data_IF_245115457563
#
_entry.id   IF_245115457563
#
_cell.length_a   1.000
_cell.length_b   1.000
_cell.length_c   1.000
_cell.angle_alpha   90.00
_cell.angle_beta   90.00
_cell.angle_gamma   90.00
#
_symmetry.space_group_name_H-M   'P 1'
#
loop_
_entity.id
_entity.type
_entity.pdbx_description
1 polymer ?
#
# COMPACT_ATOMS: atom_id res chain seq x y z
N UNK A 1 23.59 10.55 16.12
CA UNK A 1 22.79 9.88 15.87
C UNK A 1 21.61 10.10 15.42
N UNK A 2 20.64 9.46 14.51
CA UNK A 2 19.21 9.92 14.09
C UNK A 2 18.47 8.90 14.18
N UNK A 3 17.32 9.29 14.15
CA UNK A 3 16.13 8.14 14.68
C UNK A 3 14.99 7.97 13.34
N UNK A 4 14.78 6.69 12.68
CA UNK A 4 13.97 7.02 11.69
C UNK A 4 12.74 5.87 12.13
N UNK A 5 11.43 6.13 11.99
CA UNK A 5 10.42 5.20 13.00
C UNK A 5 9.83 4.98 11.45
N UNK A 6 9.11 3.48 11.34
CA UNK A 6 8.10 3.51 10.17
C UNK A 6 6.60 2.41 11.16
N UNK A 7 6.08 2.62 10.41
CA UNK A 7 4.54 1.90 11.02
C UNK A 7 4.28 1.11 9.81
N UNK A 8 3.35 -0.22 10.03
CA UNK A 8 2.71 -1.14 9.50
C UNK A 8 1.43 -1.65 10.26
N UNK A 9 0.39 -1.82 9.42
CA UNK A 9 -0.83 -2.15 9.60
C UNK A 9 -1.14 -3.45 8.66
N UNK A 10 -1.77 -4.83 9.25
CA UNK A 10 -1.52 -5.99 8.45
C UNK A 10 -3.46 -5.65 7.80
N UNK A 11 -3.25 -7.08 6.74
CA UNK A 11 -4.79 -6.63 6.37
C UNK A 11 -5.95 -6.84 7.23
N UNK A 12 -5.40 -7.28 8.25
CA UNK A 12 -6.93 -7.61 9.56
C UNK A 12 -6.83 -6.19 10.28
N UNK A 13 -6.57 -5.31 10.44
CA UNK A 13 -6.74 -3.84 10.70
C UNK A 13 -7.86 -3.40 10.26
N UNK A 14 -8.94 -2.81 10.75
CA UNK A 14 -10.39 -2.69 10.51
C UNK A 14 -9.80 -1.86 8.93
N UNK A 15 -9.22 -0.44 9.13
CA UNK A 15 -9.15 0.25 7.84
C UNK A 15 -8.38 -0.41 6.57
N UNK A 16 -7.93 -1.08 6.97
CA UNK A 16 -7.43 -2.19 5.32
C UNK A 16 -8.35 -2.93 5.13
N UNK A 17 -9.03 -3.71 6.23
CA UNK A 17 -10.48 -4.69 5.56
C UNK A 17 -11.12 -3.83 5.25
N UNK A 18 -11.61 -2.15 5.52
CA UNK A 18 -11.91 -1.45 4.39
C UNK A 18 -11.84 -1.01 3.23
N UNK A 19 -10.12 -0.91 3.04
CA UNK A 19 -9.86 -1.17 1.99
C UNK A 19 -9.93 -2.33 0.65
N UNK A 20 -10.04 -3.64 1.64
CA UNK A 20 -10.11 -4.73 0.93
C UNK A 20 -11.43 -4.85 -0.04
N UNK A 21 -12.69 -4.40 1.42
CA UNK A 21 -13.65 -4.73 0.77
C UNK A 21 -14.27 -3.69 -0.50
N UNK A 22 -13.82 -2.65 -0.86
CA UNK A 22 -13.37 -1.61 -2.07
C UNK A 22 -12.53 -2.19 -3.21
N UNK A 23 -11.75 -2.99 -3.10
CA UNK A 23 -10.83 -3.35 -3.80
C UNK A 23 -11.58 -4.26 -4.59
N UNK A 24 -12.33 -5.65 -3.91
CA UNK A 24 -12.48 -6.37 -4.04
C UNK A 24 -13.93 -5.93 -5.17
N UNK A 25 -14.58 -4.81 -4.91
CA UNK A 25 -15.75 -4.56 -5.27
C UNK A 25 -15.30 -3.61 -6.82
N UNK A 26 -14.10 -3.30 -6.77
CA UNK A 26 -13.87 -2.53 -7.72
C UNK A 26 -13.50 -3.40 -9.04
N UNK A 27 -12.58 -4.39 -7.99
CA UNK A 27 -12.33 -5.61 -9.43
C UNK A 27 -13.74 -6.31 -9.93
N UNK A 28 -14.16 -6.48 -9.07
CA UNK A 28 -15.78 -6.86 -10.07
C UNK A 28 -16.58 -6.44 -11.12
N UNK A 29 -16.38 -4.69 -10.88
CA UNK A 29 -16.36 -3.59 -11.74
C UNK A 29 -15.63 -3.70 -12.93
N UNK A 30 -14.57 -3.64 -12.66
CA UNK A 30 -13.49 -3.37 -13.89
C UNK A 30 -13.29 -5.04 -14.39
N UNK A 31 -14.02 -6.13 -14.04
CA UNK A 31 -13.87 -7.66 -14.75
C UNK A 31 -14.98 -7.75 -15.93
N UNK A 32 -15.94 -6.94 -14.86
CA UNK A 32 -17.43 -6.71 -16.01
C UNK A 32 -17.52 -6.00 -17.15
N UNK A 33 -16.82 -4.43 -17.05
CA UNK A 33 -16.91 -3.70 -17.95
C UNK A 33 -15.53 -2.59 -18.29
N UNK A 34 -14.57 -3.19 -17.78
CA UNK A 34 -12.98 -3.26 -18.06
C UNK A 34 -13.06 -1.18 -18.33
N UNK A 35 -12.39 -0.88 -19.42
CA UNK A 35 -11.82 0.41 -19.33
C UNK A 35 -13.25 1.35 -19.81
N UNK A 36 -14.23 0.41 -19.91
CA UNK A 36 -15.33 1.40 -19.59
C UNK A 36 -16.26 1.68 -18.28
N UNK A 37 -15.84 1.20 -16.98
CA UNK A 37 -16.19 1.28 -16.03
C UNK A 37 -15.63 2.66 -15.32
N UNK A 38 -16.35 2.95 -14.31
CA UNK A 38 -15.70 4.31 -13.91
C UNK A 38 -16.25 3.58 -11.98
N UNK A 39 -15.53 4.23 -11.02
CA UNK A 39 -15.78 3.96 -9.63
C UNK A 39 -15.34 5.09 -8.97
N UNK A 40 -16.01 5.30 -7.32
CA UNK A 40 -15.08 6.08 -6.54
C UNK A 40 -15.77 5.62 -5.34
N UNK A 41 -15.26 3.91 -4.75
CA UNK A 41 -15.61 2.70 -3.72
C UNK A 41 -15.50 3.47 -2.58
N UNK A 42 -16.05 4.07 -1.50
CA UNK A 42 -15.89 4.15 -0.28
C UNK A 42 -16.15 3.12 0.40
N UNK A 43 -15.53 2.38 1.76
CA UNK A 43 -16.63 1.64 2.58
C UNK A 43 -16.14 2.17 4.15
N UNK A 44 -17.17 2.12 5.16
CA UNK A 44 -16.89 2.66 6.29
C UNK A 44 -17.63 1.55 6.92
N UNK A 45 -16.72 1.27 8.48
CA UNK A 45 -17.64 0.12 9.03
C UNK A 45 -17.64 0.47 10.27
N UNK A 46 -18.34 -0.09 11.17
CA UNK A 46 -18.32 0.24 12.65
C UNK A 46 -19.16 -0.40 13.19
N UNK A 47 -18.99 -1.24 14.90
CA UNK A 47 -19.63 -1.90 15.49
C UNK A 47 -20.00 -3.10 14.36
N UNK A 48 -21.56 -3.14 14.43
CA UNK A 48 -22.74 -4.42 13.45
C UNK A 48 -22.45 -3.84 12.38
N UNK A 49 -22.16 -3.25 11.62
CA UNK A 49 -22.85 -2.31 10.02
C UNK A 49 -20.92 -1.73 9.55
N UNK A 50 -21.28 -2.25 8.08
CA UNK A 50 -20.69 -2.19 7.36
C UNK A 50 -21.70 -1.10 6.03
N UNK A 51 -21.28 -0.07 5.32
CA UNK A 51 -21.72 0.46 4.58
C UNK A 51 -20.73 0.87 3.90
N UNK A 52 -20.93 -0.03 2.13
CA UNK A 52 -20.58 0.31 0.84
C UNK A 52 -21.27 1.96 0.38
N UNK A 53 -20.29 3.07 -0.20
CA UNK A 53 -20.78 4.23 -0.64
C UNK A 53 -19.95 4.65 -1.83
N UNK A 54 -20.72 5.55 -1.93
CA UNK A 54 -19.41 6.15 -3.42
C UNK A 54 -20.71 6.01 -4.31
N UNK A 55 -19.75 6.06 -5.84
CA UNK A 55 -20.67 6.29 -7.23
C UNK A 55 -19.80 5.52 -8.38
N UNK A 56 -20.87 4.67 -9.12
CA UNK A 56 -20.18 3.43 -10.21
C UNK A 56 -21.23 3.59 -11.46
N UNK A 57 -20.04 3.76 -12.73
CA UNK A 57 -20.65 3.74 -14.18
C UNK A 57 -20.19 2.21 -14.55
N UNK A 58 -20.99 1.16 -14.12
CA UNK A 58 -21.05 -0.20 -14.80
C UNK A 58 -22.53 -0.88 -15.12
N UNK A 59 -22.08 -1.87 -16.06
CA UNK A 59 -23.21 -2.94 -16.20
C UNK A 59 -23.61 -4.02 -14.64
N UNK A 60 -22.65 -3.87 -14.20
CA UNK A 60 -22.94 -4.98 -12.98
C UNK A 60 -23.52 -4.58 -12.37
N UNK A 61 -24.52 -5.41 -11.71
CA UNK A 61 -25.66 -5.30 -10.67
C UNK A 61 -24.78 -5.43 -9.67
N UNK A 62 -24.80 -4.13 -8.48
CA UNK A 62 -24.26 -3.77 -7.09
C UNK A 62 -25.61 -3.99 -6.49
N UNK A 63 -25.64 -5.63 -5.97
CA UNK A 63 -26.93 -5.50 -5.01
C UNK A 63 -26.07 -6.31 -4.06
N UNK A 64 -27.15 -6.20 -2.93
CA UNK A 64 -27.12 -6.45 -1.35
C UNK A 64 -26.42 -7.99 -1.70
N UNK A 65 -27.16 -8.91 -2.25
CA UNK A 65 -26.16 -10.25 -2.55
C UNK A 65 -24.65 -10.07 -2.53
N UNK A 66 -24.41 -9.56 -3.93
CA UNK A 66 -23.23 -9.47 -3.98
C UNK A 66 -22.03 -8.70 -3.06
N UNK A 67 -22.74 -7.53 -2.20
CA UNK A 67 -21.67 -7.00 -1.04
C UNK A 67 -21.95 -8.04 -0.12
N UNK A 68 -22.58 -8.82 0.06
CA UNK A 68 -22.73 -10.21 1.29
C UNK A 68 -21.99 -11.18 1.16
N UNK A 69 -21.78 -11.44 -0.39
CA UNK A 69 -20.55 -11.94 -1.30
C UNK A 69 -19.48 -11.78 -0.73
N UNK A 70 -18.83 -10.56 -0.80
CA UNK A 70 -17.84 -9.95 -0.95
C UNK A 70 -17.45 -10.18 0.49
N UNK A 71 -18.27 -9.34 1.56
CA UNK A 71 -17.91 -9.53 3.05
C UNK A 71 -17.69 -11.04 3.66
N UNK A 72 -18.28 -11.94 3.56
CA UNK A 72 -18.32 -13.18 3.68
C UNK A 72 -16.89 -13.93 3.56
N UNK A 73 -16.21 -13.41 2.12
CA UNK A 73 -15.36 -13.55 1.66
C UNK A 73 -13.61 -12.93 2.25
N UNK A 74 -14.12 -11.24 2.68
CA UNK A 74 -12.90 -10.89 3.45
C UNK A 74 -12.92 -11.83 4.58
N UNK A 75 -13.80 -11.72 5.07
CA UNK A 75 -14.15 -12.30 6.38
C UNK A 75 -13.23 -13.75 6.70
N UNK A 76 -13.74 -14.35 5.62
CA UNK A 76 -12.64 -15.76 5.73
C UNK A 76 -11.21 -15.62 5.71
N UNK A 77 -10.72 -14.56 4.85
CA UNK A 77 -8.90 -14.45 4.61
C UNK A 77 -8.67 -14.23 5.82
N UNK A 78 -9.95 -13.05 6.69
CA UNK A 78 -9.34 -12.48 7.62
C UNK A 78 -9.25 -13.30 8.84
N UNK A 79 -10.17 -14.54 8.72
CA UNK A 79 -10.42 -15.33 9.79
C UNK A 79 -11.41 -15.18 10.62
N UNK A 80 -12.60 -14.32 10.30
CA UNK A 80 -13.44 -14.03 11.67
C UNK A 80 -14.51 -15.41 11.18
N UNK A 81 -14.45 -16.05 9.77
CA UNK A 81 -15.46 -17.19 9.71
C UNK A 81 -15.20 -18.43 10.86
N UNK A 82 -13.69 -18.55 11.21
CA UNK A 82 -13.46 -19.48 11.83
C UNK A 82 -14.36 -19.96 13.44
N UNK A 83 -14.67 -20.84 12.92
CA UNK A 83 -15.53 -20.87 14.81
C UNK A 83 -14.88 -21.45 15.56
N UNK A 84 -13.61 -21.82 15.64
CA UNK A 84 -12.76 -21.89 16.95
C UNK A 84 -12.26 -20.59 17.58
N UNK A 85 -11.90 -19.69 16.61
CA UNK A 85 -11.63 -18.56 16.86
C UNK A 85 -13.01 -17.91 17.62
N UNK A 86 -13.65 -18.16 17.31
CA UNK A 86 -15.13 -17.03 17.05
C UNK A 86 -15.52 -17.67 18.75
N UNK A 87 -15.24 -18.82 18.93
CA UNK A 87 -15.31 -19.56 20.42
C UNK A 87 -14.69 -18.65 21.35
N UNK A 88 -12.83 -18.56 21.08
CA UNK A 88 -12.36 -18.66 21.96
C UNK A 88 -12.49 -16.93 22.45
N UNK A 89 -12.48 -16.21 21.07
CA UNK A 89 -12.97 -14.48 21.41
C UNK A 89 -13.90 -14.03 21.94
N UNK A 90 -14.89 -15.04 21.80
CA UNK A 90 -16.21 -14.49 22.24
C UNK A 90 -17.17 -13.40 21.13
N UNK A 91 -18.72 -14.04 20.63
CA UNK A 91 -18.78 -13.17 19.82
C UNK A 91 -19.12 -11.73 19.82
N UNK A 92 -19.03 -10.78 20.92
CA UNK A 92 -18.59 -9.58 21.07
C UNK A 92 -17.38 -8.76 20.74
N UNK A 93 -16.41 -10.37 20.80
CA UNK A 93 -14.61 -9.40 20.41
C UNK A 93 -14.17 -9.84 19.43
N UNK A 94 -14.92 -10.21 18.33
CA UNK A 94 -15.23 -10.47 17.03
C UNK A 94 -16.00 -10.33 16.17
N UNK A 95 -15.73 -9.56 14.94
CA UNK A 95 -16.64 -9.58 14.09
C UNK A 95 -17.27 -11.13 13.58
N UNK A 96 -18.45 -10.80 13.43
CA UNK A 96 -19.70 -12.11 13.10
C UNK A 96 -20.83 -11.52 12.34
N UNK A 97 -19.97 -12.22 10.96
CA UNK A 97 -20.94 -12.30 9.34
C UNK A 97 -22.23 -12.11 9.82
N UNK A 98 -22.97 -13.28 10.15
CA UNK A 98 -24.74 -13.01 11.01
C UNK A 98 -25.25 -11.89 11.49
N UNK A 99 -24.34 -10.94 12.55
CA UNK A 99 -24.69 -9.82 12.99
C UNK A 99 -24.62 -8.92 12.45
N UNK A 100 -23.55 -8.55 11.27
CA UNK A 100 -23.30 -8.06 10.22
C UNK A 100 -24.32 -7.16 9.68
N UNK A 101 -24.81 -5.75 9.45
CA UNK A 101 -25.85 -5.10 8.98
C UNK A 101 -24.57 -4.21 7.65
N UNK A 102 -25.24 -5.05 6.58
CA UNK A 102 -24.49 -4.62 5.17
C UNK A 102 -25.53 -3.20 4.44
N UNK A 103 -24.99 -2.18 4.10
CA UNK A 103 -26.16 -1.02 3.72
C UNK A 103 -25.45 -0.69 2.40
N UNK A 104 -26.04 -0.85 1.18
CA UNK A 104 -25.73 -0.21 -0.06
C UNK A 104 -25.98 1.46 -0.10
N UNK A 105 -25.28 2.12 -0.10
CA UNK A 105 -25.27 3.89 -1.02
C UNK A 105 -24.62 4.10 -1.70
N UNK A 106 -24.22 3.07 -2.90
CA UNK A 106 -23.38 3.41 -4.09
C UNK A 106 -24.26 4.01 -4.85
N UNK A 107 -24.26 5.00 -5.77
CA UNK A 107 -24.95 5.77 -6.99
C UNK A 107 -24.27 5.72 -7.85
N UNK A 108 -25.43 6.23 -8.87
CA UNK A 108 -24.73 6.35 -10.51
C UNK A 108 -23.74 7.54 -10.41
N UNK A 109 -22.62 7.25 -11.21
CA UNK A 109 -21.61 8.61 -11.00
C UNK A 109 -22.86 9.32 -11.71
N UNK A 110 -21.66 10.93 -11.60
CA UNK A 110 -22.91 11.78 -12.68
C UNK A 110 -22.48 12.32 -13.50
N UNK A 111 -23.09 12.18 -14.78
CA UNK A 111 -23.05 12.49 -16.16
C UNK A 111 -21.97 13.71 -16.40
N UNK A 112 -22.07 14.56 -16.01
CA UNK A 112 -21.30 15.88 -16.26
C UNK A 112 -19.80 15.26 -15.30
N UNK A 113 -19.07 14.72 -14.70
CA UNK A 113 -18.36 13.90 -14.27
C UNK A 113 -17.24 12.88 -15.18
N UNK A 114 -18.50 12.03 -15.64
CA UNK A 114 -18.22 11.40 -16.76
C UNK A 114 -17.99 12.03 -17.85
N UNK A 115 -18.59 12.76 -18.11
CA UNK A 115 -17.91 13.43 -19.83
C UNK A 115 -16.61 14.08 -19.72
N UNK A 116 -16.08 14.35 -18.43
CA UNK A 116 -14.83 15.37 -18.86
C UNK A 116 -13.98 14.40 -18.90
N UNK A 117 -13.97 13.30 -18.40
CA UNK A 117 -13.00 12.21 -18.54
C UNK A 117 -12.75 11.05 -18.99
N UNK A 118 -14.30 11.36 -20.51
CA UNK A 118 -14.13 9.86 -21.71
C UNK A 118 -14.70 10.53 -22.59
N UNK A 119 -13.78 9.96 -23.47
CA UNK A 119 -13.82 10.07 -24.63
C UNK A 119 -13.90 8.53 -25.29
N UNK A 120 -15.31 8.85 -26.65
CA UNK A 120 -16.03 7.18 -27.36
C UNK A 120 -16.37 6.52 -26.22
N UNK A 121 -16.76 6.98 -25.07
CA UNK A 121 -16.92 5.45 -23.97
C UNK A 121 -15.64 5.02 -23.52
N UNK A 122 -14.39 5.45 -23.48
CA UNK A 122 -13.53 5.36 -22.71
C UNK A 122 -12.72 6.15 -21.61
N UNK A 123 -12.02 5.73 -20.14
CA UNK A 123 -11.74 6.81 -19.46
C UNK A 123 -9.80 6.56 -20.47
N UNK A 124 -10.23 8.13 -21.52
CA UNK A 124 -8.80 8.90 -21.80
C UNK A 124 -8.38 9.71 -21.26
N UNK A 125 -8.85 10.61 -20.17
CA UNK A 125 -8.14 11.45 -19.66
C UNK A 125 -8.29 11.40 -17.86
N UNK A 126 -7.37 11.85 -17.49
CA UNK A 126 -7.06 11.90 -15.99
C UNK A 126 -7.95 12.52 -15.37
N UNK A 127 -8.63 11.25 -14.64
CA UNK A 127 -10.16 11.68 -13.95
C UNK A 127 -9.94 12.91 -12.70
N UNK A 128 -9.06 13.34 -12.07
CA UNK A 128 -9.16 14.22 -11.43
C UNK A 128 -7.89 14.78 -11.65
N UNK A 129 -7.42 16.36 -10.86
CA UNK A 129 -6.39 16.73 -10.61
C UNK A 129 -5.53 16.61 -9.68
N UNK A 130 -4.32 16.67 -8.80
CA UNK A 130 -3.76 16.58 -8.13
C UNK A 130 -2.51 16.11 -7.86
N UNK A 131 -1.15 16.19 -6.81
CA UNK A 131 0.23 15.92 -6.59
C UNK A 131 0.01 14.57 -6.24
N UNK A 132 1.13 13.79 -6.99
CA UNK A 132 1.01 12.65 -6.83
C UNK A 132 2.53 11.93 -6.54
N UNK A 133 2.76 10.95 -5.83
CA UNK A 133 4.34 10.72 -5.42
C UNK A 133 4.66 9.04 -5.41
N UNK A 134 5.90 9.20 -6.23
CA UNK A 134 6.99 7.77 -6.16
C UNK A 134 7.85 8.12 -5.19
N UNK A 135 8.11 6.69 -5.50
CA UNK A 135 9.99 6.45 -4.52
C UNK A 135 10.29 5.24 -4.43
N UNK A 136 11.32 5.30 -4.64
CA UNK A 136 12.48 3.69 -4.08
C UNK A 136 13.63 4.46 -3.53
N UNK A 137 13.96 3.08 -2.84
CA UNK A 137 14.93 3.46 -2.05
C UNK A 137 16.12 2.07 -2.23
N UNK A 138 17.19 2.29 -2.57
CA UNK A 138 18.23 1.01 -2.93
C UNK A 138 18.52 0.47 -1.48
N UNK A 139 17.84 0.31 -0.32
CA UNK A 139 18.30 -0.08 1.07
C UNK A 139 17.08 -1.12 1.16
N UNK A 140 16.43 -1.39 0.18
CA UNK A 140 15.69 -3.00 0.35
C UNK A 140 15.41 -3.21 -1.14
N UNK A 141 15.33 -4.35 -1.39
CA UNK A 141 14.98 -5.47 -3.13
C UNK A 141 13.55 -4.43 -3.51
N UNK A 142 12.82 -4.20 -2.53
CA UNK A 142 11.65 -4.07 -2.38
C UNK A 142 11.21 -2.16 -2.85
N UNK A 143 12.20 -1.64 -2.90
CA UNK A 143 12.82 0.00 -2.74
C UNK A 143 11.93 0.61 -1.58
N UNK A 144 11.42 0.09 -0.13
CA UNK A 144 10.70 0.64 0.46
C UNK A 144 12.17 1.04 1.62
N UNK A 145 11.75 2.15 2.23
CA UNK A 145 12.68 2.60 3.26
C UNK A 145 12.80 0.88 4.36
N UNK A 146 14.18 0.80 5.17
CA UNK A 146 14.76 -0.23 5.53
C UNK A 146 13.69 -0.06 6.87
N UNK A 147 12.99 0.50 7.78
CA UNK A 147 12.48 0.56 8.71
C UNK A 147 11.02 0.28 8.02
N UNK A 148 10.84 0.58 7.21
CA UNK A 148 9.43 0.29 6.58
C UNK A 148 9.31 -1.27 6.29
N UNK A 149 10.16 -1.31 5.50
CA UNK A 149 10.40 -3.08 5.11
C UNK A 149 10.41 -4.29 6.20
N UNK A 150 11.05 -3.96 7.30
CA UNK A 150 10.93 -4.56 8.69
C UNK A 150 9.54 -4.39 9.21
N UNK A 151 9.42 -3.13 9.04
CA UNK A 151 7.74 -3.32 9.83
C UNK A 151 6.64 -4.01 9.09
N UNK A 152 7.03 -3.83 7.90
CA UNK A 152 5.96 -4.83 7.25
C UNK A 152 5.93 -6.61 7.36
N UNK A 153 7.57 -6.60 6.92
CA UNK A 153 7.92 -8.27 6.82
C UNK A 153 7.72 -8.94 8.17
N UNK A 154 8.12 -7.70 9.44
CA UNK A 154 7.55 -8.33 10.73
C UNK A 154 6.31 -9.17 11.05
N UNK A 155 5.48 -7.94 10.35
CA UNK A 155 3.91 -7.89 10.39
C UNK A 155 3.31 -8.82 9.76
N UNK A 156 3.69 -8.91 8.92
CA UNK A 156 3.00 -10.30 7.40
C UNK A 156 3.57 -11.41 8.50
N UNK A 157 4.87 -11.74 8.82
CA UNK A 157 5.46 -12.66 9.72
C UNK A 157 4.29 -13.09 11.04
N UNK A 158 3.93 -12.15 11.67
CA UNK A 158 3.00 -12.38 12.93
C UNK A 158 1.77 -12.92 11.98
N UNK A 159 1.11 -11.99 11.22
CA UNK A 159 -0.17 -12.51 10.51
C UNK A 159 0.25 -13.63 9.71
N UNK A 160 0.93 -14.30 9.66
CA UNK A 160 0.96 -15.67 9.20
C UNK A 160 1.15 -16.94 10.72
N UNK A 161 1.98 -16.52 11.34
CA UNK A 161 1.37 -16.93 13.06
C UNK A 161 0.20 -17.18 13.23
N UNK A 162 -0.87 -16.13 13.13
CA UNK A 162 -1.99 -15.89 13.80
C UNK A 162 -2.99 -16.76 13.09
N UNK A 163 -2.27 -17.78 11.82
CA UNK A 163 -3.37 -18.62 11.19
C UNK A 163 -2.80 -20.30 11.59
N UNK A 164 -1.64 -20.32 11.15
CA UNK A 164 -0.65 -21.46 11.33
C UNK A 164 -0.33 -21.86 12.63
N UNK A 165 -0.15 -21.06 13.81
CA UNK A 165 0.51 -21.43 15.28
C UNK A 165 -0.46 -22.56 15.92
N UNK A 166 0.03 -23.24 16.83
CA UNK A 166 -0.83 -23.95 17.83
C UNK A 166 -1.75 -23.01 18.89
N UNK A 167 -1.75 -21.92 18.64
CA UNK A 167 -2.32 -20.88 18.83
C UNK A 167 -3.50 -19.75 18.37
N UNK A 168 -3.43 -20.34 17.06
CA UNK A 168 -3.75 -19.79 16.27
C UNK A 168 -5.33 -19.14 16.41
N UNK A 169 -5.98 -20.07 17.65
CA UNK A 169 -7.33 -19.56 18.27
C UNK A 169 -7.20 -18.79 18.86
N UNK A 170 -6.38 -18.07 19.88
CA UNK A 170 -6.32 -17.33 20.70
C UNK A 170 -5.60 -15.71 19.92
N UNK A 171 -5.40 -15.95 18.50
CA UNK A 171 -4.44 -15.18 17.68
C UNK A 171 -5.82 -14.41 16.99
N UNK A 172 -5.46 -12.81 17.01
CA UNK A 172 -6.87 -11.90 15.70
C UNK A 172 -5.71 -11.84 14.81
N UNK A 173 -6.31 -11.63 13.47
CA UNK A 173 -5.91 -10.86 12.45
C UNK A 173 -5.31 -9.43 12.44
N UNK A 174 -6.00 -8.92 13.43
CA UNK A 174 -6.06 -7.03 13.65
C UNK A 174 -4.27 -6.99 14.38
N UNK A 175 -3.09 -6.57 13.63
CA UNK A 175 -1.88 -6.22 13.92
C UNK A 175 -1.10 -5.39 13.49
N UNK A 176 -0.94 -4.14 14.37
CA UNK A 176 -0.30 -2.99 14.29
C UNK A 176 1.13 -3.13 14.54
N UNK A 177 2.11 -2.53 13.70
CA UNK A 177 3.58 -2.63 13.99
C UNK A 177 4.38 -1.23 13.99
N UNK A 178 5.10 -1.20 14.89
CA UNK A 178 6.18 0.11 14.18
C UNK A 178 7.25 -0.47 14.88
N UNK A 179 8.51 0.22 14.08
CA UNK A 179 10.15 -0.20 14.24
C UNK A 179 10.45 1.27 14.07
N UNK A 180 11.28 1.03 15.32
CA UNK A 180 11.88 2.11 15.19
C UNK A 180 13.72 1.95 15.30
N UNK A 181 14.58 2.72 14.06
CA UNK A 181 15.87 2.54 13.90
C UNK A 181 16.58 3.37 14.50
N UNK A 182 17.96 2.83 14.99
CA UNK A 182 18.87 3.79 14.95
C UNK A 182 19.98 4.03 13.35
N UNK A 183 19.73 5.11 13.02
CA UNK A 183 20.96 5.47 12.23
C UNK A 183 22.29 6.05 11.90
N UNK A 184 23.16 6.22 11.34
CA UNK A 184 23.92 7.56 11.12
C UNK A 184 23.42 8.30 10.36
N UNK A 185 24.06 9.65 10.17
CA UNK A 185 23.79 10.91 9.58
C UNK A 185 23.75 10.97 7.99
N UNK A 186 24.14 10.17 7.82
CA UNK A 186 23.11 9.46 6.01
C UNK A 186 21.79 8.79 5.76
N UNK A 187 21.72 8.59 6.87
CA UNK A 187 20.14 7.88 6.99
C UNK A 187 20.06 6.56 6.71
N UNK A 188 20.78 6.13 5.72
CA UNK A 188 21.23 4.67 4.72
C UNK A 188 21.43 3.36 5.65
N UNK A 189 22.68 4.27 6.76
CA UNK A 189 23.50 3.00 7.45
C UNK A 189 22.56 2.71 8.56
N UNK A 190 22.12 1.86 8.84
CA UNK A 190 21.05 1.66 10.41
C UNK A 190 21.70 0.45 10.71
N UNK A 191 21.85 1.08 12.30
CA UNK A 191 22.81 0.53 13.31
C UNK A 191 22.31 -0.51 13.48
N UNK A 192 20.57 -0.21 13.76
CA UNK A 192 20.37 -1.05 15.44
C UNK A 192 18.96 -0.85 15.22
N UNK A 193 18.26 -2.04 15.85
CA UNK A 193 16.07 -1.38 16.30
C UNK A 193 16.72 -1.00 17.21
N UNK A 194 15.64 0.24 17.54
CA UNK A 194 16.23 0.61 19.30
C UNK A 194 14.37 0.34 19.26
N UNK A 195 13.47 0.06 18.77
CA UNK A 195 12.41 0.46 19.91
C UNK A 195 11.45 -0.76 18.46
N UNK A 196 10.49 -1.47 18.91
CA UNK A 196 9.95 -2.24 18.83
C UNK A 196 8.31 -2.01 19.13
N UNK A 197 6.68 -1.67 18.62
CA UNK A 197 5.75 -1.50 19.04
C UNK A 197 4.90 -2.40 18.58
N UNK A 198 4.29 -3.43 18.97
CA UNK A 198 3.16 -4.52 18.69
C UNK A 198 1.71 -4.01 19.15
N UNK A 199 0.72 -3.71 18.29
CA UNK A 199 -0.39 -4.22 18.42
C UNK A 199 -1.39 -5.30 18.02
N UNK A 200 -1.63 -6.35 18.69
CA UNK A 200 -2.25 -7.11 18.42
C UNK A 200 -3.33 -7.85 19.01
N UNK A 201 -4.46 -7.86 18.48
CA UNK A 201 -5.55 -8.71 19.00
C UNK A 201 -5.66 -10.01 19.50
N UNK A 202 -5.96 -10.27 21.12
CA UNK A 202 -5.27 -12.00 21.79
C UNK A 202 -6.02 -12.40 22.63
N UNK A 203 -6.66 -13.15 22.70
CA UNK A 203 -7.19 -13.68 24.27
C UNK A 203 -6.53 -14.27 25.38
N UNK A 204 -5.22 -13.79 25.14
CA UNK A 204 -4.19 -14.50 26.80
C UNK A 204 -4.89 -13.90 27.58
N UNK A 205 -4.59 -14.34 28.59
CA UNK A 205 -5.17 -14.02 30.33
C UNK A 205 -3.58 -13.23 30.88
N UNK A 206 -2.89 -13.60 30.02
CA UNK A 206 -1.59 -13.03 30.89
C UNK A 206 -0.36 -12.42 30.12
N UNK A 207 -0.61 -11.33 30.51
CA UNK A 207 0.44 -10.11 28.91
C UNK A 207 1.94 -10.54 29.41
N UNK A 208 2.13 -10.95 30.75
CA UNK A 208 4.02 -11.10 30.49
C UNK A 208 4.17 -12.29 29.82
N UNK A 209 3.25 -13.47 29.38
CA UNK A 209 3.23 -14.60 28.49
C UNK A 209 3.53 -14.19 26.79
N UNK A 210 2.12 -13.64 26.55
CA UNK A 210 1.71 -13.01 25.27
C UNK A 210 3.56 -11.79 25.16
N UNK A 211 3.74 -11.24 26.09
CA UNK A 211 4.58 -10.47 25.93
C UNK A 211 6.00 -11.32 25.37
N UNK A 212 6.11 -12.53 25.50
CA UNK A 212 7.57 -13.43 25.66
C UNK A 212 7.24 -14.39 24.55
N UNK A 213 6.00 -14.18 24.19
CA UNK A 213 5.53 -15.55 22.54
C UNK A 213 6.11 -14.31 21.92
N UNK A 214 5.36 -13.03 21.76
CA UNK A 214 5.78 -12.04 20.54
C UNK A 214 7.31 -12.04 20.48
N UNK A 215 8.29 -11.53 21.44
CA UNK A 215 9.68 -11.56 21.67
C UNK A 215 10.20 -13.15 21.13
N UNK A 216 9.78 -14.32 21.09
CA UNK A 216 10.12 -15.40 20.71
C UNK A 216 9.80 -15.43 19.42
N UNK A 217 9.02 -15.00 18.58
CA UNK A 217 8.65 -14.51 17.62
C UNK A 217 9.18 -13.51 16.74
N UNK A 218 9.95 -12.66 17.16
CA UNK A 218 10.89 -11.80 16.69
C UNK A 218 12.53 -12.58 16.89
N UNK A 219 12.77 -13.18 17.47
CA UNK A 219 13.88 -14.05 17.38
C UNK A 219 13.87 -14.82 16.28
N UNK A 220 12.98 -15.47 16.50
CA UNK A 220 12.94 -16.72 15.52
C UNK A 220 12.39 -16.21 13.72
N UNK A 221 11.82 -14.85 13.87
CA UNK A 221 11.63 -14.15 12.08
C UNK A 221 13.16 -13.55 11.96
N UNK A 222 13.95 -12.83 12.93
CA UNK A 222 15.38 -12.07 13.23
C UNK A 222 16.04 -13.08 12.27
N UNK A 223 16.45 -14.33 12.64
CA UNK A 223 16.97 -15.35 12.12
C UNK A 223 16.98 -16.11 11.02
N UNK A 224 15.40 -16.00 10.69
CA UNK A 224 14.90 -17.00 9.65
C UNK A 224 15.06 -15.63 8.37
N UNK A 225 15.24 -14.27 8.67
CA UNK A 225 15.47 -13.02 7.67
C UNK A 225 17.24 -12.87 7.53
N UNK A 226 18.04 -13.74 8.48
CA UNK A 226 19.57 -13.55 8.43
C UNK A 226 19.64 -12.00 8.25
N UNK A 227 18.83 -11.33 9.45
CA UNK A 227 19.41 -10.10 9.57
C UNK A 227 20.47 -9.92 10.28
N UNK A 228 21.43 -8.78 9.96
CA UNK A 228 22.35 -8.36 10.75
C UNK A 228 22.35 -6.67 11.02
N UNK A 229 21.15 -6.19 11.41
CA UNK A 229 21.79 -5.32 12.24
C UNK A 229 21.12 -5.66 13.72
N UNK A 230 21.89 -4.76 14.24
CA UNK A 230 22.10 -5.11 16.15
C UNK A 230 20.57 -4.81 16.60
N UNK A 231 20.41 -5.35 17.78
CA UNK A 231 18.96 -5.63 18.75
C UNK A 231 19.51 -5.67 19.91
N UNK A 232 20.39 -5.26 20.15
CA UNK A 232 20.67 -5.77 21.83
C UNK A 232 19.97 -4.87 22.65
N UNK A 233 19.49 -3.71 22.40
CA UNK A 233 18.53 -2.79 23.42
C UNK A 233 17.38 -2.34 22.71
N UNK A 234 16.67 -3.21 22.73
CA UNK A 234 15.67 -3.08 21.74
C UNK A 234 14.20 -2.69 22.88
N UNK A 235 13.75 -1.27 22.63
CA UNK A 235 12.57 -0.86 24.26
C UNK A 235 11.41 -1.26 23.20
N UNK A 236 11.07 -2.38 23.42
CA UNK A 236 9.54 -2.73 23.75
C UNK A 236 8.28 -2.47 23.72
N UNK A 237 7.24 -2.06 23.28
CA UNK A 237 5.66 -1.93 23.68
C UNK A 237 4.65 -3.04 23.03
N UNK A 238 4.32 -3.71 23.72
CA UNK A 238 3.26 -4.54 23.50
C UNK A 238 2.03 -4.68 23.81
N UNK A 239 0.88 -4.63 23.21
CA UNK A 239 -0.23 -4.11 23.39
C UNK A 239 -0.39 -2.71 24.40
N UNK A 240 0.68 -1.65 24.63
CA UNK A 240 0.60 -0.32 25.51
C UNK A 240 0.65 -1.44 26.94
N UNK A 241 0.57 -2.40 27.58
CA UNK A 241 1.01 -3.06 28.05
C UNK A 241 -0.39 -3.20 28.81
N UNK A 242 -1.57 -3.16 27.89
CA UNK A 242 -2.93 -3.72 28.29
C UNK A 242 -3.26 -5.03 27.28
N UNK A 243 -4.50 -5.67 27.47
CA UNK A 243 -5.31 -6.70 26.93
C UNK A 243 -5.67 -6.03 25.41
N UNK A 244 -5.78 -6.35 24.40
CA UNK A 244 -6.52 -6.30 23.22
C UNK A 244 -7.21 -7.13 23.03
N UNK A 245 -8.21 -7.26 22.98
CA UNK A 245 -9.44 -8.43 23.05
C UNK A 245 -10.50 -8.18 21.94
N UNK A 246 -10.77 -7.17 21.69
CA UNK A 246 -11.73 -6.70 20.83
C UNK A 246 -11.42 -6.57 19.48
N UNK A 247 -11.55 -6.74 18.45
CA UNK A 247 -10.71 -6.30 17.39
C UNK A 247 -11.39 -6.28 16.12
N UNK A 248 -11.02 -5.59 14.81
CA UNK A 248 -11.46 -5.31 13.88
C UNK A 248 -12.47 -4.40 14.11
N UNK A 249 -13.48 -4.22 13.04
CA UNK A 249 -14.46 -2.74 12.97
C UNK A 249 -15.60 -3.00 14.50
N UNK A 250 -15.44 -3.94 14.68
CA UNK A 250 -16.14 -3.76 16.36
C UNK A 250 -15.60 -2.91 17.10
N UNK A 251 -13.92 -3.04 17.37
CA UNK A 251 -13.49 -2.26 18.88
C UNK A 251 -12.95 -0.77 17.79
N UNK A 252 -12.86 -0.54 16.89
CA UNK A 252 -11.86 0.49 16.33
C UNK A 252 -13.21 1.06 14.65
N UNK A 253 -13.62 2.29 14.75
CA UNK A 253 -14.23 2.84 13.14
C UNK A 253 -13.54 2.71 12.49
N UNK A 254 -13.77 2.39 11.32
CA UNK A 254 -12.69 2.13 9.96
C UNK A 254 -13.62 2.68 8.89
N UNK A 255 -12.31 2.96 7.78
CA UNK A 255 -13.20 3.27 6.60
C UNK A 255 -11.68 3.28 5.63
N UNK A 256 -12.12 2.97 4.81
CA UNK A 256 -11.60 2.77 3.17
C UNK A 256 -10.07 4.66 3.29
N UNK A 257 -8.95 4.33 2.55
CA UNK A 257 -8.05 5.43 2.33
C UNK A 257 -7.67 6.03 3.97
N UNK A 258 -7.71 5.34 5.03
CA UNK A 258 -7.08 5.96 6.42
C UNK A 258 -5.87 5.35 6.29
N UNK A 259 -5.14 4.64 6.24
CA UNK A 259 -4.32 3.97 5.96
C UNK A 259 -2.69 4.25 4.54
N UNK A 260 -2.93 5.62 4.21
CA UNK A 260 -2.04 6.34 2.87
C UNK A 260 -0.53 6.10 3.47
N UNK A 261 -0.01 6.21 4.99
CA UNK A 261 1.40 6.27 4.60
C UNK A 261 1.79 4.47 5.27
N UNK A 262 0.51 3.82 5.09
CA UNK A 262 0.80 2.38 5.04
C UNK A 262 0.95 2.07 3.96
N UNK A 263 0.41 2.34 2.90
CA UNK A 263 0.22 2.05 1.23
C UNK A 263 1.02 2.30 0.42
N UNK A 264 1.76 3.57 0.57
CA UNK A 264 2.28 4.03 -0.06
C UNK A 264 4.12 3.73 0.06
N UNK A 265 4.26 3.36 -0.71
CA UNK A 265 6.02 2.76 -1.34
C UNK A 265 6.75 4.39 -0.75
N UNK A 266 7.41 4.27 0.52
CA UNK A 266 7.51 5.07 0.33
C UNK A 266 9.42 5.30 0.83
N UNK A 267 10.03 5.97 -0.01
CA UNK A 267 11.55 6.19 0.32
C UNK A 267 12.63 7.34 0.72
N UNK A 268 13.25 6.55 1.51
CA UNK A 268 13.83 7.69 2.26
C UNK A 268 13.45 8.01 3.74
N UNK A 269 14.32 8.95 4.80
CA UNK A 269 13.65 9.28 5.80
C UNK A 269 13.13 10.32 5.81
N UNK A 270 13.88 11.34 5.18
CA UNK A 270 13.29 12.25 4.82
C UNK A 270 11.85 12.70 3.70
N UNK A 271 11.03 12.13 3.54
CA UNK A 271 10.13 12.18 2.80
C UNK A 271 9.15 10.79 2.98
N UNK A 272 9.52 9.93 3.87
CA UNK A 272 8.03 9.18 4.07
C UNK A 272 7.20 10.11 5.27
N UNK A 273 7.42 10.93 5.68
CA UNK A 273 6.76 12.01 6.48
C UNK A 273 5.83 12.99 5.65
N UNK A 274 6.25 13.47 4.65
CA UNK A 274 5.60 14.24 3.85
C UNK A 274 4.96 14.04 2.35
N UNK A 275 4.48 12.60 2.46
CA UNK A 275 3.36 12.00 1.26
C UNK A 275 2.16 12.57 1.88
N UNK A 276 1.92 14.09 1.48
CA UNK A 276 0.06 14.51 1.39
C UNK A 276 0.41 14.75 0.08
N UNK A 277 -0.39 14.11 -0.77
CA UNK A 277 -0.68 14.41 -1.82
C UNK A 277 -1.63 12.98 -2.40
N UNK A 278 -2.46 13.26 -3.25
CA UNK A 278 -2.99 12.40 -3.94
C UNK A 278 -4.13 11.57 -2.91
N UNK A 279 -5.27 11.14 -3.65
CA UNK A 279 -6.33 10.24 -2.85
C UNK A 279 -5.92 8.78 -2.63
N UNK A 280 -6.48 7.69 -1.61
CA UNK A 280 -6.24 6.28 -1.92
C UNK A 280 -6.32 5.68 -2.91
N UNK A 281 -5.21 4.95 -3.23
CA UNK A 281 -4.86 4.27 -4.22
C UNK A 281 -6.08 2.90 -4.47
N UNK A 282 -7.18 2.84 -3.73
CA UNK A 282 -7.71 1.73 -3.65
C UNK A 282 -9.08 2.76 -5.30
N UNK A 283 -8.48 2.44 -6.17
CA UNK A 283 -9.30 3.37 -7.26
C UNK A 283 -9.08 2.38 -8.40
N UNK A 284 -10.43 2.47 -9.52
CA UNK A 284 -10.01 1.69 -10.84
C UNK A 284 -8.73 1.83 -11.38
N UNK A 285 -8.60 0.98 -12.46
CA UNK A 285 -6.99 1.44 -13.61
C UNK A 285 -6.90 2.34 -13.51
N UNK A 286 -7.39 3.30 -14.19
CA UNK A 286 -7.55 4.05 -15.29
C UNK A 286 -6.92 5.99 -13.90
N UNK A 287 -7.83 5.77 -12.77
CA UNK A 287 -7.52 6.54 -11.75
C UNK A 287 -6.07 7.16 -11.50
N UNK A 288 -5.94 8.61 -11.65
CA UNK A 288 -4.67 9.07 -11.41
C UNK A 288 -4.27 8.65 -9.80
N UNK A 289 -5.15 8.64 -8.93
CA UNK A 289 -4.48 8.02 -7.40
C UNK A 289 -3.92 6.77 -7.66
N UNK A 290 -3.88 5.92 -8.69
CA UNK A 290 -3.50 4.50 -8.41
C UNK A 290 -2.33 4.73 -9.72
N UNK A 291 -2.61 5.12 -10.50
CA UNK A 291 -1.70 4.90 -11.80
C UNK A 291 -0.34 5.89 -11.50
N UNK A 292 -0.68 7.12 -11.24
CA UNK A 292 1.09 8.24 -11.05
C UNK A 292 1.55 7.78 -9.58
N UNK A 293 1.26 7.34 -8.48
CA UNK A 293 2.36 6.85 -8.06
C UNK A 293 2.73 5.53 -8.19
N UNK A 294 2.30 4.68 -8.86
CA UNK A 294 2.93 3.87 -9.70
C UNK A 294 4.06 4.19 -10.69
N UNK A 295 3.67 4.83 -11.63
CA UNK A 295 4.66 5.21 -12.75
C UNK A 295 5.61 6.19 -11.97
N UNK A 296 5.61 7.14 -10.94
CA UNK A 296 6.14 7.80 -10.28
C UNK A 296 7.33 6.47 -9.21
N UNK A 297 6.71 5.22 -8.91
CA UNK A 297 7.77 4.69 -8.37
C UNK A 297 8.61 3.80 -8.72
N UNK A 298 7.95 3.80 -10.52
CA UNK A 298 9.05 2.88 -12.09
C UNK A 298 9.91 3.90 -12.27
N UNK A 299 9.57 5.25 -12.09
CA UNK A 299 10.57 6.45 -12.75
C UNK A 299 11.85 6.27 -11.35
N UNK A 300 11.57 6.65 -10.17
CA UNK A 300 12.09 6.62 -9.08
C UNK A 300 13.04 5.16 -8.94
N UNK A 301 12.88 3.88 -9.41
CA UNK A 301 13.44 2.69 -9.57
C UNK A 301 13.96 2.80 -11.01
N UNK A 302 14.07 3.26 -11.96
CA UNK A 302 15.03 3.37 -12.80
C UNK A 302 16.33 4.14 -12.47
N UNK A 303 16.03 5.56 -11.90
CA UNK A 303 17.25 6.38 -11.60
C UNK A 303 18.00 5.81 -10.16
N UNK A 304 17.31 4.93 -9.28
CA UNK A 304 17.89 4.02 -8.46
C UNK A 304 18.75 3.11 -9.01
N UNK A 305 17.99 2.43 -9.77
CA UNK A 305 19.05 1.46 -10.42
C UNK A 305 19.84 1.56 -11.16
N UNK A 306 19.72 2.66 -12.37
CA UNK A 306 20.85 3.25 -12.97
C UNK A 306 22.19 3.34 -12.25
N UNK A 307 21.96 4.05 -10.70
CA UNK A 307 23.33 4.20 -9.90
C UNK A 307 23.14 5.34 -9.67
N UNK A 308 22.66 6.46 -9.69
CA UNK A 308 22.22 7.65 -10.12
C UNK A 308 22.25 8.27 -8.77
N UNK A 309 21.20 7.69 -7.73
CA UNK A 309 21.26 8.23 -6.66
C UNK A 309 20.41 6.78 -5.55
N UNK A 310 21.08 6.91 -4.56
CA UNK A 310 20.66 5.64 -3.50
C UNK A 310 18.71 5.91 -3.16
N UNK A 311 18.48 6.98 -3.05
CA UNK A 311 16.71 6.76 -3.70
C UNK A 311 16.57 7.62 -4.05
N UNK A 312 15.16 7.86 -4.76
CA UNK A 312 14.40 9.08 -5.39
C UNK A 312 13.20 8.80 -5.21
N UNK A 313 13.05 9.89 -4.97
CA UNK A 313 11.30 10.55 -4.88
C UNK A 313 10.74 11.18 -6.44
N UNK A 314 9.88 10.77 -6.92
CA UNK A 314 9.21 11.72 -7.78
C UNK A 314 7.92 12.03 -7.74
N UNK A 315 7.81 13.53 -7.77
CA UNK A 315 6.13 13.98 -7.97
C UNK A 315 5.80 14.55 -8.97
N UNK A 316 4.61 13.58 -9.56
CA UNK A 316 3.75 14.13 -10.48
C UNK A 316 2.88 15.11 -10.05
N UNK A 317 2.18 15.90 -11.59
CA UNK A 317 0.63 16.28 -11.18
C UNK A 317 -0.12 16.13 -12.42
N UNK A 318 -1.22 16.12 -12.31
CA UNK A 318 -2.18 15.95 -13.09
C UNK A 318 -3.49 17.10 -13.17
N UNK A 319 -4.03 17.86 -14.24
CA UNK A 319 -5.39 18.05 -14.37
C UNK A 319 -6.11 17.09 -14.77
N UNK A 320 -7.87 17.62 -13.93
CA UNK A 320 -8.78 16.72 -14.78
C UNK A 320 -9.31 16.81 -16.73
N UNK A 321 -9.10 15.97 -17.36
CA UNK A 321 -9.37 15.71 -18.25
C UNK A 321 -8.40 15.55 -19.33
N UNK A 322 -6.95 16.47 -18.85
CA UNK A 322 -6.18 16.22 -19.85
C UNK A 322 -5.28 14.51 -20.07
N UNK A 323 -5.23 14.73 -21.48
CA UNK A 323 -4.30 13.43 -21.52
C UNK A 323 -2.91 13.35 -21.51
N UNK A 324 -2.49 14.18 -21.13
CA UNK A 324 -0.87 14.26 -20.45
C UNK A 324 -0.77 14.89 -19.07
N UNK A 325 0.57 14.24 -18.13
CA UNK A 325 1.05 14.50 -17.26
C UNK A 325 1.42 15.86 -17.12
N UNK A 326 0.88 16.93 -16.35
CA UNK A 326 1.22 18.34 -16.42
C UNK A 326 2.96 18.56 -15.62
N UNK A 327 2.91 17.85 -14.50
CA UNK A 327 4.69 18.22 -14.32
C UNK A 327 5.32 16.88 -13.60
N UNK A 328 6.39 16.09 -13.96
CA UNK A 328 7.13 15.14 -13.46
C UNK A 328 8.50 16.34 -12.80
N UNK A 329 8.50 16.09 -11.43
CA UNK A 329 9.67 16.32 -10.90
C UNK A 329 10.56 15.16 -10.05
N UNK A 330 11.44 15.41 -9.71
CA UNK A 330 12.16 14.57 -8.85
C UNK A 330 13.38 14.86 -8.45
N UNK A 331 13.87 13.49 -7.11
CA UNK A 331 14.61 14.56 -6.06
C UNK A 331 15.73 13.05 -5.75
N UNK A 332 16.76 13.22 -4.68
CA UNK A 332 17.75 12.38 -4.64
C UNK A 332 18.62 12.79 -3.61
N UNK A 333 19.56 12.10 -3.61
CA UNK A 333 20.69 12.26 -2.24
C UNK A 333 21.19 13.31 -2.90
N UNK A 334 22.56 13.82 -1.95
CA UNK A 334 22.99 15.01 -2.02
C UNK A 334 23.94 14.84 -3.19
N UNK A 335 24.42 13.82 -3.34
CA UNK A 335 25.25 13.76 -4.50
C UNK A 335 24.97 13.96 -5.41
N UNK A 336 23.60 13.46 -5.99
CA UNK A 336 22.94 13.63 -7.11
C UNK A 336 22.23 14.89 -6.94
N UNK A 337 21.77 15.79 -6.04
CA UNK A 337 21.29 17.04 -5.77
C UNK A 337 21.97 18.13 -6.67
N UNK A 338 23.43 17.55 -6.27
CA UNK A 338 24.71 18.43 -6.93
C UNK A 338 24.76 18.49 -8.12
N UNK A 339 24.76 17.46 -8.84
CA UNK A 339 24.69 16.98 -10.42
C UNK A 339 23.83 17.72 -11.52
N UNK A 340 24.09 18.47 -11.50
CA UNK A 340 23.51 20.09 -12.59
C UNK A 340 22.93 18.76 -14.00
N UNK A 341 24.01 18.72 -14.12
CA UNK A 341 24.13 18.06 -15.72
C UNK A 341 23.29 16.76 -16.26
N UNK A 342 23.61 15.99 -14.59
CA UNK A 342 22.82 14.52 -14.70
C UNK A 342 21.57 14.98 -14.46
N UNK A 343 20.77 16.18 -13.44
CA UNK A 343 19.51 16.01 -13.36
C UNK A 343 18.93 16.41 -14.89
N UNK A 344 19.14 17.58 -15.64
CA UNK A 344 18.95 18.07 -17.11
C UNK A 344 18.92 16.81 -17.99
N UNK A 345 19.63 16.11 -17.73
CA UNK A 345 19.70 14.92 -18.59
C UNK A 345 18.42 13.95 -18.46
N UNK A 346 18.55 13.46 -16.82
CA UNK A 346 17.29 12.91 -17.04
C UNK A 346 16.39 13.44 -17.30
N UNK A 347 15.66 14.78 -16.63
CA UNK A 347 14.55 15.56 -16.97
C UNK A 347 14.36 15.50 -18.53
N UNK A 348 15.40 15.68 -18.78
CA UNK A 348 14.73 15.45 -21.07
C UNK A 348 14.66 13.97 -21.01
N UNK A 349 15.12 12.92 -20.48
CA UNK A 349 14.21 11.45 -20.79
C UNK A 349 13.18 11.03 -20.62
N UNK A 350 13.09 11.97 -19.33
CA UNK A 350 11.70 11.84 -18.59
C UNK A 350 10.40 12.33 -19.35
N UNK A 351 11.11 13.53 -19.85
CA UNK A 351 9.83 14.84 -20.33
C UNK A 351 9.56 13.57 -21.82
N UNK A 352 10.81 12.77 -22.97
CA UNK A 352 10.39 12.68 -23.91
C UNK A 352 9.70 11.10 -23.37
N UNK A 353 9.87 10.17 -22.56
CA UNK A 353 9.53 8.89 -22.66
C UNK A 353 7.63 8.77 -21.51
N UNK A 354 7.73 9.83 -20.58
CA UNK A 354 6.70 9.56 -19.55
C UNK A 354 5.73 10.94 -19.95
N UNK A 355 5.85 12.18 -20.25
CA UNK A 355 4.84 13.29 -19.89
C UNK A 355 3.77 13.02 -20.65
N UNK A 356 3.80 12.51 -21.93
CA UNK A 356 2.84 12.73 -22.57
C UNK A 356 1.68 10.99 -22.79
N UNK A 357 2.02 10.54 -21.25
CA UNK A 357 1.51 9.13 -21.38
C UNK A 357 0.25 9.53 -20.17
N UNK A 358 -0.70 9.05 -21.62
CA UNK A 358 -2.26 9.29 -21.30
C UNK A 358 -2.99 8.11 -20.05
N UNK A 359 -3.72 7.82 -19.64
CA UNK A 359 -4.11 7.22 -18.42
C UNK A 359 -4.56 5.91 -19.37
N UNK A 360 -4.55 5.78 -20.14
CA UNK A 360 -4.90 4.43 -21.41
C UNK A 360 -3.77 4.16 -21.57
N UNK A 361 -2.95 4.72 -22.18
CA UNK A 361 -1.73 4.21 -22.30
C UNK A 361 -0.26 3.56 -21.37
N UNK A 362 -0.93 3.89 -20.12
CA UNK A 362 -0.26 3.45 -18.73
C UNK A 362 -0.80 1.89 -18.85
N UNK A 363 -2.55 1.94 -18.44
CA UNK A 363 -2.83 0.98 -18.52
C UNK A 363 -2.47 -0.18 -19.50
N UNK A 364 -2.73 -0.03 -20.57
CA UNK A 364 -2.25 -0.44 -21.57
C UNK A 364 -1.14 -0.83 -21.58
N UNK A 365 0.42 -0.18 -21.52
CA UNK A 365 1.92 -0.62 -20.85
C UNK A 365 2.00 -1.78 -20.05
N UNK A 366 1.04 -1.70 -19.23
CA UNK A 366 1.09 -2.53 -17.88
C UNK A 366 0.42 -3.76 -17.96
N UNK A 367 -0.81 -3.73 -19.00
CA UNK A 367 -1.46 -4.54 -18.88
C UNK A 367 -2.31 -4.84 -17.44
N UNK A 368 -3.02 -3.92 -16.81
CA UNK A 368 -3.62 -4.08 -15.71
C UNK A 368 -4.69 -5.09 -15.46
N UNK A 369 -5.70 -5.28 -16.58
CA UNK A 369 -7.01 -6.06 -16.22
C UNK A 369 -6.43 -7.22 -16.41
N UNK A 370 -5.35 -7.78 -16.51
CA UNK A 370 -3.67 -9.27 -16.36
C UNK A 370 -4.02 -9.47 -14.69
N UNK A 371 -4.35 -8.40 -14.05
CA UNK A 371 -3.95 -8.86 -12.53
C UNK A 371 -4.88 -8.64 -11.98
N UNK A 372 -5.22 -9.41 -10.52
CA UNK A 372 -6.04 -9.63 -9.75
C UNK A 372 -5.60 -8.23 -8.18
N UNK A 373 -6.67 -7.28 -8.63
CA UNK A 373 -6.74 -5.91 -7.76
C UNK A 373 -6.54 -6.04 -6.23
N UNK A 374 -7.66 -6.86 -6.29
CA UNK A 374 -7.42 -7.20 -4.39
C UNK A 374 -6.61 -7.71 -3.86
N UNK A 375 -5.52 -8.58 -4.81
CA UNK A 375 -4.36 -9.33 -3.96
C UNK A 375 -3.63 -8.42 -4.17
N UNK A 376 -3.03 -7.65 -5.10
CA UNK A 376 -2.01 -6.35 -5.36
C UNK A 376 -2.73 -5.39 -4.30
N UNK A 377 -3.60 -4.80 -3.37
CA UNK A 377 -3.88 -4.18 -2.35
C UNK A 377 -3.88 -4.91 -1.21
N UNK A 378 -3.90 -6.30 -0.95
CA UNK A 378 -3.45 -6.55 -0.01
C UNK A 378 -1.88 -7.14 0.54
N UNK A 379 -1.30 -6.93 -1.05
CA UNK A 379 0.58 -6.75 -0.77
C UNK A 379 1.18 -5.36 -1.06
N UNK A 380 -0.10 -4.12 -0.99
CA UNK A 380 0.15 -2.53 -0.47
C UNK A 380 1.19 -2.33 -2.00
N UNK A 381 0.75 -2.81 -3.05
CA UNK A 381 1.11 -2.36 -4.28
C UNK A 381 2.52 -2.79 -4.50
N UNK A 382 3.31 -3.73 -3.66
CA UNK A 382 4.34 -3.82 -3.99
C UNK A 382 4.30 -5.78 -4.09
N UNK A 383 5.35 -6.45 -4.80
CA UNK A 383 5.69 -7.75 -5.13
C UNK A 383 6.27 -8.34 -4.50
N UNK A 384 5.91 -9.58 -3.58
CA UNK A 384 7.53 -10.35 -2.49
C UNK A 384 8.70 -9.82 -3.20
N UNK A 385 8.96 -10.24 -4.82
CA UNK A 385 10.12 -10.07 -5.08
C UNK A 385 10.53 -8.55 -5.59
N UNK A 386 9.77 -7.74 -5.73
CA UNK A 386 9.89 -6.56 -5.67
C UNK A 386 10.45 -6.17 -7.81
N UNK A 387 9.70 -7.22 -8.26
CA UNK A 387 9.76 -7.28 -9.46
C UNK A 387 8.39 -8.34 -10.62
N UNK A 388 7.61 -8.32 -9.74
CA UNK A 388 6.57 -9.48 -10.32
C UNK A 388 5.36 -8.41 -10.29
N UNK A 389 4.81 -7.09 -10.03
CA UNK A 389 4.30 -6.00 -11.24
C UNK A 389 5.13 -5.49 -12.55
N UNK A 390 4.48 -5.02 -13.18
CA UNK A 390 4.70 -4.15 -14.51
C UNK A 390 5.36 -2.70 -13.96
N UNK A 391 4.90 -1.88 -13.44
CA UNK A 391 5.19 -0.52 -12.35
C UNK A 391 6.74 -1.35 -11.75
N UNK A 392 7.02 -1.90 -11.36
CA UNK A 392 8.38 -3.04 -10.79
C UNK A 392 9.88 -2.94 -11.49
N UNK A 393 9.08 -3.74 -13.06
CA UNK A 393 9.76 -3.80 -14.30
C UNK A 393 10.26 -2.65 -14.66
N UNK A 394 11.61 -2.63 -14.68
CA UNK A 394 12.77 -1.52 -14.83
C UNK A 394 13.80 -1.82 -15.54
N UNK A 395 14.40 -3.11 -16.26
CA UNK A 395 14.86 -4.23 -16.44
C UNK A 395 15.23 -3.64 -18.18
N UNK A 396 13.79 -3.59 -19.06
CA UNK A 396 13.72 -3.56 -20.32
C UNK A 396 14.26 -1.91 -20.71
N UNK A 397 13.89 -1.13 -20.05
CA UNK A 397 14.35 0.28 -20.34
C UNK A 397 15.78 0.85 -19.72
N UNK A 398 16.43 0.28 -18.37
CA UNK A 398 17.54 0.83 -17.94
C UNK A 398 18.48 1.17 -18.98
N UNK A 399 18.99 -0.29 -20.53
CA UNK A 399 20.03 0.38 -21.04
C UNK A 399 20.06 1.32 -21.79
N UNK A 400 18.85 1.48 -22.30
CA UNK A 400 18.40 2.93 -23.23
C UNK A 400 18.62 4.37 -22.43
N UNK A 401 17.92 4.21 -21.38
CA UNK A 401 18.10 5.06 -19.91
C UNK A 401 19.32 5.35 -19.68
N UNK A 402 20.55 4.52 -19.62
CA UNK A 402 21.65 4.97 -19.36
C UNK A 402 22.51 5.15 -20.66
N UNK A 403 22.50 4.90 -22.16
CA UNK A 403 23.09 5.49 -22.49
C UNK A 403 22.55 6.68 -23.03
N UNK A 404 21.39 7.35 -22.83
CA UNK A 404 20.51 8.17 -23.42
C UNK A 404 21.76 8.88 -22.33
N UNK A 405 21.20 9.06 -21.27
CA UNK A 405 22.32 10.20 -20.13
C UNK A 405 23.74 10.22 -20.40
N UNK A 406 24.63 9.28 -21.11
CA UNK A 406 25.92 9.12 -21.27
C UNK A 406 25.80 10.22 -22.36
N UNK A 407 24.79 9.86 -23.44
CA UNK A 407 25.59 10.63 -24.81
C UNK A 407 24.93 12.40 -24.44
N UNK A 408 24.04 12.50 -23.55
CA UNK A 408 23.31 13.62 -23.55
C UNK A 408 24.20 14.59 -22.98
N UNK A 409 25.36 14.07 -21.43
CA UNK A 409 26.05 14.37 -21.12
C UNK A 409 27.57 14.55 -21.67
N UNK A 410 27.67 14.24 -22.86
CA UNK A 410 29.08 13.86 -23.94
C UNK A 410 28.84 14.97 -24.54
N UNK A 411 27.70 15.61 -24.86
CA UNK A 411 27.04 17.09 -25.85
C UNK A 411 27.90 18.50 -25.34
#
# INVERSE_FOLDING_TARGET
MQKISAEYVTIGHPDRMCDLLAAELIEKIQDKDKKKSHAAIEVFATKDTIIFGGEATTTLKINKKLLKSIVKEIFSILGYNNEKRKKEFGKDNIPVFSKTKIINKISRQSPDIAAMTTDKHECSGYNDQGIFYGAYDSATYTGQGYAKYLAQDFGDYLLHWSRISPYYKQLGSDIKIKIDLETKDDYYTSKSISGITVAWANTYTNLAEFSDYVKSLFEQWYKERELKINKDDIRWVINGGSFFRKHGFIADTSMTGRKLAVNNISAGPLYSQNQIGGGSMIKPWHASDLLLPLLGNQIAKLIVTAGYSKYANVVLSSSIGRHEIDNISFFGDKIFEKNKNLKEAIESYININYKHLSPNDIVDKWNFFDFDFSEIVKNNFISISGEGYPWEIVSKELNNFKSYIEEYISK
#
